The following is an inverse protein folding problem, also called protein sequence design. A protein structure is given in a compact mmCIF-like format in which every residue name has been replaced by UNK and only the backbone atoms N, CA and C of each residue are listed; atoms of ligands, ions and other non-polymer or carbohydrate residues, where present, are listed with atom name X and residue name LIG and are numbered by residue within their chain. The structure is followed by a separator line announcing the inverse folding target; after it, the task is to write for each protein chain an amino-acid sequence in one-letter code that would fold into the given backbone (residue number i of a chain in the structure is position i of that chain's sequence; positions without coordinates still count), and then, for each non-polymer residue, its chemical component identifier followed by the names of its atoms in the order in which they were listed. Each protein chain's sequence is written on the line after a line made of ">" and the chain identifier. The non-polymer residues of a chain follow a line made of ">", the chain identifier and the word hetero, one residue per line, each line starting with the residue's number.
data_IF_314831295643
#
_entry.id   IF_314831295643
#
_cell.length_a   1.000
_cell.length_b   1.000
_cell.length_c   1.000
_cell.angle_alpha   90.00
_cell.angle_beta   90.00
_cell.angle_gamma   90.00
#
_symmetry.space_group_name_H-M   'P 1'
#
loop_
_entity.id
_entity.type
_entity.pdbx_description
1 polymer ?
#
# COMPACT_ATOMS: atom_id res chain seq x y z
N UNK A 1 22.13 11.88 6.60
CA UNK A 1 23.06 13.06 5.96
C UNK A 1 22.09 13.69 6.30
N UNK A 2 22.00 15.55 6.65
CA UNK A 2 20.77 16.19 5.58
C UNK A 2 20.21 16.04 4.71
N UNK A 3 20.78 16.23 3.81
CA UNK A 3 20.70 15.60 2.47
C UNK A 3 19.65 14.54 1.88
N UNK A 4 20.15 13.52 2.90
CA UNK A 4 19.29 12.21 3.37
C UNK A 4 17.90 12.62 3.95
N UNK A 5 17.73 13.40 4.62
CA UNK A 5 16.93 13.76 5.38
C UNK A 5 15.76 14.12 4.42
N UNK A 6 16.30 15.33 4.12
CA UNK A 6 15.34 16.36 2.68
C UNK A 6 14.94 15.38 1.92
N UNK A 7 15.84 14.71 1.73
CA UNK A 7 15.50 13.72 0.41
C UNK A 7 14.14 12.66 0.66
N UNK A 8 14.19 12.10 1.85
CA UNK A 8 13.10 10.93 2.21
C UNK A 8 11.82 11.94 2.79
N UNK A 9 11.79 13.86 2.93
CA UNK A 9 10.96 14.31 3.85
C UNK A 9 9.98 14.99 1.93
N UNK A 10 10.86 15.38 1.06
CA UNK A 10 10.60 15.58 -0.70
C UNK A 10 9.94 14.35 -1.36
N UNK A 11 10.27 13.00 -1.11
CA UNK A 11 9.38 11.83 -1.71
C UNK A 11 7.89 12.07 -1.08
N UNK A 12 7.25 11.28 -2.20
CA UNK A 12 5.84 11.89 -2.10
C UNK A 12 5.37 10.32 -1.03
N UNK A 13 6.16 9.21 -1.55
CA UNK A 13 5.32 7.86 -0.63
C UNK A 13 4.35 7.10 -1.24
N UNK A 14 4.20 7.15 -2.62
CA UNK A 14 3.24 6.58 -3.05
C UNK A 14 2.78 5.46 -2.44
N UNK A 15 3.78 4.30 -1.93
CA UNK A 15 3.15 3.10 -0.58
C UNK A 15 3.27 3.42 0.62
N UNK A 16 3.04 4.45 1.20
CA UNK A 16 2.79 4.56 2.25
C UNK A 16 4.25 4.19 3.55
N UNK A 17 4.29 4.34 4.80
CA UNK A 17 5.11 4.03 5.31
C UNK A 17 5.85 2.28 5.22
N UNK A 18 5.29 1.46 4.15
CA UNK A 18 5.97 0.31 4.05
C UNK A 18 6.85 0.45 2.74
N UNK A 19 6.84 1.81 2.30
CA UNK A 19 7.76 1.79 1.14
C UNK A 19 9.15 2.81 1.93
N UNK A 20 8.24 3.84 3.06
CA UNK A 20 9.82 4.37 3.62
C UNK A 20 11.10 3.34 4.27
N UNK A 21 9.84 2.54 4.60
CA UNK A 21 10.85 1.67 5.60
C UNK A 21 11.54 0.29 4.44
N UNK A 22 10.74 -0.24 3.47
CA UNK A 22 11.82 -0.87 2.36
C UNK A 22 12.79 -0.14 1.98
N UNK A 23 12.77 1.12 1.78
CA UNK A 23 14.07 2.12 1.16
C UNK A 23 14.87 2.02 2.42
N UNK A 24 14.90 2.65 3.90
CA UNK A 24 15.44 2.52 5.00
C UNK A 24 16.10 1.36 4.63
N UNK A 25 15.54 -0.10 5.12
CA UNK A 25 16.16 -0.98 5.36
C UNK A 25 16.85 -1.31 3.99
N UNK A 26 17.09 -1.37 2.78
CA UNK A 26 17.53 -1.42 1.59
C UNK A 26 18.83 -0.63 1.94
N UNK A 27 19.08 0.90 2.18
CA UNK A 27 19.58 1.55 2.18
C UNK A 27 20.61 0.98 3.32
N UNK A 28 20.13 0.60 4.80
CA UNK A 28 21.09 0.36 5.74
C UNK A 28 21.88 -0.94 5.40
N UNK A 29 21.11 -2.06 4.42
CA UNK A 29 22.07 -3.25 3.96
C UNK A 29 22.97 -2.73 2.88
N UNK A 30 23.05 -1.66 2.32
CA UNK A 30 24.12 -1.12 1.60
C UNK A 30 25.04 -0.16 2.20
N UNK A 31 24.68 0.22 3.24
CA UNK A 31 25.35 1.39 3.86
C UNK A 31 26.84 0.29 4.54
N UNK A 32 27.85 0.29 4.45
CA UNK A 32 28.89 0.00 5.43
C UNK A 32 28.91 1.00 6.70
N UNK A 33 28.45 1.63 7.03
CA UNK A 33 28.51 2.93 8.30
C UNK A 33 27.54 3.82 8.70
N UNK A 34 27.61 4.02 10.18
CA UNK A 34 26.69 4.98 10.95
C UNK A 34 25.65 5.79 10.64
N UNK A 35 25.97 6.38 9.12
CA UNK A 35 25.38 7.19 8.59
C UNK A 35 24.76 6.97 7.50
N UNK A 36 23.35 7.11 6.95
CA UNK A 36 22.96 7.19 5.77
C UNK A 36 23.35 8.19 4.78
N UNK A 37 23.87 8.05 3.42
CA UNK A 37 23.85 9.31 2.79
C UNK A 37 22.83 9.36 1.65
N UNK A 38 22.99 10.63 1.17
CA UNK A 38 21.27 10.36 0.00
C UNK A 38 22.05 9.68 -0.94
N UNK A 39 22.96 9.56 -1.31
CA UNK A 39 23.33 7.99 -2.09
C UNK A 39 22.80 6.75 -2.29
N UNK A 40 23.05 6.58 -0.40
CA UNK A 40 22.58 5.10 -0.23
C UNK A 40 20.83 5.53 -0.27
N UNK A 41 20.33 5.93 -0.53
CA UNK A 41 18.72 6.19 -0.93
C UNK A 41 18.29 6.27 -2.16
N UNK A 42 17.47 4.71 -2.69
CA UNK A 42 17.20 4.61 -3.92
C UNK A 42 15.66 4.31 -3.75
N UNK A 43 15.49 5.33 -4.36
CA UNK A 43 13.85 5.86 -4.06
C UNK A 43 13.44 4.82 -5.65
N UNK A 44 12.24 4.31 -5.61
CA UNK A 44 11.82 4.04 -7.05
C UNK A 44 11.89 5.01 -8.30
N UNK A 45 11.98 5.93 -8.99
CA UNK A 45 12.43 6.58 -9.84
C UNK A 45 11.57 6.43 -10.76
N UNK A 46 10.03 6.21 -10.64
CA UNK A 46 9.18 5.89 -11.60
C UNK A 46 8.05 6.08 -11.81
N UNK A 47 7.10 7.29 -11.95
CA UNK A 47 6.18 6.95 -12.42
C UNK A 47 5.32 6.21 -13.00
N UNK A 48 5.99 5.08 -13.39
CA UNK A 48 6.22 4.22 -14.22
C UNK A 48 7.02 2.35 -13.95
N UNK A 49 6.85 2.50 -12.82
CA UNK A 49 7.23 1.01 -12.11
C UNK A 49 5.85 0.77 -11.94
N UNK A 50 5.48 -0.64 -12.08
CA UNK A 50 4.28 -1.50 -12.11
C UNK A 50 4.23 -1.56 -10.77
N UNK A 51 2.72 -1.54 -10.08
CA UNK A 51 3.06 -1.76 -8.59
C UNK A 51 4.05 -2.96 -8.18
N UNK A 52 5.23 -2.77 -7.64
CA UNK A 52 5.96 -3.95 -7.03
C UNK A 52 5.40 -4.54 -6.25
N UNK A 53 4.66 -5.68 -6.39
CA UNK A 53 3.45 -6.27 -5.62
C UNK A 53 3.96 -7.21 -4.65
N UNK A 54 3.64 -6.32 -3.60
CA UNK A 54 3.76 -6.75 -2.55
C UNK A 54 2.63 -5.30 -1.51
N UNK A 55 1.25 -5.55 -2.31
CA UNK A 55 0.47 -5.37 -1.90
C UNK A 55 0.16 -6.38 -0.36
N UNK A 56 0.45 -5.81 0.50
CA UNK A 56 -0.20 -6.97 1.65
C UNK A 56 -1.15 -7.35 1.77
N UNK A 57 -1.22 -8.73 1.86
CA UNK A 57 -2.80 -9.64 2.33
C UNK A 57 -3.98 -8.24 2.47
N UNK A 58 -3.83 -7.62 3.09
CA UNK A 58 -5.30 -6.45 3.16
C UNK A 58 -5.30 -5.62 2.35
N UNK A 59 -4.40 -5.31 1.88
CA UNK A 59 -4.00 -4.51 0.65
C UNK A 59 -4.86 -4.79 -0.63
N UNK A 60 -4.14 -5.74 -1.24
CA UNK A 60 -4.74 -6.83 -2.32
C UNK A 60 -6.67 -7.28 -1.86
N UNK A 61 -6.82 -7.68 -0.57
CA UNK A 61 -8.24 -7.67 0.16
C UNK A 61 -8.62 -6.81 -0.18
N UNK A 62 -8.32 -5.34 0.30
CA UNK A 62 -9.22 -4.16 0.16
C UNK A 62 -9.53 -3.73 -0.88
N UNK A 63 -8.83 -3.76 -1.98
CA UNK A 63 -8.59 -3.41 -3.44
C UNK A 63 -9.83 -4.49 -4.29
N UNK A 64 -9.33 -5.84 -3.79
CA UNK A 64 -10.71 -6.78 -4.34
C UNK A 64 -11.94 -6.26 -4.01
N UNK A 65 -11.90 -6.18 -2.31
CA UNK A 65 -13.54 -5.81 -2.27
C UNK A 65 -14.28 -4.46 -2.77
N UNK A 66 -13.47 -3.57 -3.17
CA UNK A 66 -13.42 -2.04 -3.30
C UNK A 66 -14.02 -2.66 -4.85
N UNK A 67 -13.66 -2.86 -5.74
CA UNK A 67 -13.72 -3.52 -6.82
C UNK A 67 -15.00 -4.23 -7.34
N UNK A 68 -14.96 -5.10 -6.47
CA UNK A 68 -16.58 -5.67 -6.49
C UNK A 68 -17.56 -5.58 -5.72
N UNK A 69 -17.44 -4.36 -4.49
CA UNK A 69 -18.59 -3.83 -4.66
C UNK A 69 -19.09 -2.48 -5.98
N UNK A 70 -17.79 -2.29 -6.00
CA UNK A 70 -18.26 -1.04 -7.55
C UNK A 70 -18.88 -1.91 -8.74
N UNK A 71 -18.85 -2.88 -8.92
CA UNK A 71 -18.91 -3.79 -9.88
C UNK A 71 -20.02 -4.20 -9.73
N UNK A 72 -20.50 -4.00 -8.51
CA UNK A 72 -22.06 -5.04 -8.21
C UNK A 72 -22.80 -3.50 -7.81
N UNK A 73 -22.46 -2.15 -7.84
CA UNK A 73 -22.88 -0.77 -8.31
C UNK A 73 -23.02 -1.13 -6.66
N UNK A 74 -22.44 -0.95 -5.80
CA UNK A 74 -22.44 -0.70 -4.14
C UNK A 74 -23.45 -1.78 -3.79
N UNK A 75 -24.43 -2.71 -3.88
CA UNK A 75 -24.81 -3.62 -3.61
C UNK A 75 -24.02 -4.90 -2.65
N UNK A 76 -24.32 -4.58 -1.70
CA UNK A 76 -23.06 -5.26 -0.52
C UNK A 76 -23.82 -7.22 -0.53
N UNK A 77 -24.85 -7.47 -0.53
CA UNK A 77 -25.61 -8.54 -1.13
C UNK A 77 -24.55 -9.50 -2.56
N UNK A 78 -25.01 -8.69 -3.25
CA UNK A 78 -24.37 -9.21 -4.45
C UNK A 78 -22.84 -9.23 -4.33
N UNK A 79 -22.36 -8.35 -3.59
CA UNK A 79 -20.71 -8.14 -3.85
C UNK A 79 -20.45 -9.48 -2.97
N UNK A 80 -21.07 -9.77 -1.76
CA UNK A 80 -20.57 -10.95 -1.10
C UNK A 80 -20.82 -12.36 -1.53
N UNK A 81 -21.85 -12.53 -2.34
CA UNK A 81 -22.03 -13.59 -3.55
C UNK A 81 -20.86 -13.99 -4.23
N UNK A 82 -20.43 -12.64 -4.87
CA UNK A 82 -19.55 -12.28 -5.89
C UNK A 82 -18.21 -12.90 -5.39
N UNK A 83 -17.78 -12.47 -4.24
CA UNK A 83 -16.96 -12.83 -3.30
C UNK A 83 -16.84 -13.74 -2.39
N UNK A 84 -17.92 -15.01 -2.88
CA UNK A 84 -18.36 -15.84 -1.70
C UNK A 84 -17.90 -16.16 -0.17
N UNK A 85 -18.49 -15.32 0.61
CA UNK A 85 -18.27 -14.57 1.73
C UNK A 85 -19.54 -14.33 2.41
N UNK A 86 -19.58 -14.58 3.18
CA UNK A 86 -21.02 -14.41 4.35
C UNK A 86 -21.21 -13.13 4.48
N UNK A 87 -22.53 -12.77 4.19
CA UNK A 87 -22.53 -11.10 4.11
C UNK A 87 -22.21 -10.39 5.41
N UNK A 88 -22.37 -10.74 6.46
CA UNK A 88 -21.60 -10.55 7.56
C UNK A 88 -20.24 -10.04 7.51
N UNK A 89 -19.03 -11.06 7.43
CA UNK A 89 -17.66 -11.06 6.84
C UNK A 89 -17.39 -9.62 6.08
N UNK A 90 -18.17 -9.49 5.15
CA UNK A 90 -18.45 -8.52 4.06
C UNK A 90 -18.32 -7.28 4.79
N UNK A 91 -19.39 -6.64 5.77
CA UNK A 91 -19.44 -5.83 6.42
C UNK A 91 -18.57 -5.83 7.54
N UNK A 92 -17.74 -6.60 8.22
CA UNK A 92 -16.50 -6.23 8.89
C UNK A 92 -14.97 -6.11 8.18
N UNK A 93 -15.51 -6.45 6.83
CA UNK A 93 -14.51 -6.14 6.05
C UNK A 93 -14.60 -4.62 5.21
N UNK A 94 -15.63 -4.27 5.20
CA UNK A 94 -16.12 -3.07 4.90
C UNK A 94 -15.55 -1.75 5.80
N UNK A 95 -15.67 -2.43 7.46
CA UNK A 95 -15.91 -1.34 8.06
C UNK A 95 -14.34 -1.17 8.39
N UNK A 96 -13.59 -2.59 8.16
CA UNK A 96 -11.75 -2.01 8.62
C UNK A 96 -11.44 -1.44 7.52
N UNK A 97 -11.89 -1.77 6.27
CA UNK A 97 -11.51 -0.99 5.60
C UNK A 97 -11.73 0.75 5.01
N UNK A 98 -12.66 0.53 5.71
CA UNK A 98 -13.46 2.05 5.41
C UNK A 98 -14.35 2.43 4.13
N UNK A 99 -14.91 1.00 3.85
CA UNK A 99 -15.68 1.24 2.64
C UNK A 99 -17.05 1.29 3.40
N UNK A 100 -17.43 2.38 2.46
CA UNK A 100 -19.16 2.54 2.42
C UNK A 100 -19.68 2.04 1.43
N UNK A 101 -20.74 1.34 1.88
CA UNK A 101 -22.21 1.28 0.48
C UNK A 101 -22.96 2.32 0.38
N UNK A 102 -23.09 2.98 -0.31
CA UNK A 102 -24.24 3.90 -0.65
C UNK A 102 -25.21 2.85 -1.86
#
# INVERSE_FOLDING_TARGET
>A
TDAAVEALCAYAWPGNVRELRNVLERAALLSSGMRLDRSALHFDMAGCAAPTTELSLEAMERQHVANVLRDSGGKVTLAAERLGIPRSTLYEKLKRHGLTSS
#
